data_IF_301133200816
#
_entry.id   IF_301133200816
#
_cell.length_a   1.000
_cell.length_b   1.000
_cell.length_c   1.000
_cell.angle_alpha   90.00
_cell.angle_beta   90.00
_cell.angle_gamma   90.00
#
_symmetry.space_group_name_H-M   'P 1'
#
loop_
_entity.id
_entity.type
_entity.pdbx_description
1 polymer ?
#
# COMPACT_ATOMS: atom_id res chain seq x y z
N UNK A 1 37.89 -53.23 26.93
CA UNK A 1 36.68 -52.87 26.35
C UNK A 1 36.40 -51.47 26.24
N UNK A 2 36.40 -50.55 24.97
CA UNK A 2 36.65 -49.40 24.90
C UNK A 2 35.09 -49.44 24.08
N UNK A 3 33.82 -48.49 24.86
CA UNK A 3 32.82 -48.05 24.17
C UNK A 3 32.86 -47.19 23.00
N UNK A 4 32.93 -47.16 21.83
CA UNK A 4 32.71 -46.31 20.81
C UNK A 4 31.26 -45.38 21.28
N UNK A 5 31.25 -44.23 21.80
CA UNK A 5 30.59 -43.19 21.61
C UNK A 5 30.09 -43.23 20.27
N UNK A 6 28.56 -43.02 19.86
CA UNK A 6 28.36 -42.40 18.77
C UNK A 6 27.21 -41.35 18.76
N UNK A 7 27.95 -39.82 18.58
CA UNK A 7 26.66 -38.97 18.28
C UNK A 7 26.28 -39.18 17.26
N UNK A 8 24.71 -38.91 17.37
CA UNK A 8 23.73 -38.05 16.49
C UNK A 8 24.15 -37.37 16.10
N UNK A 9 24.50 -37.42 14.03
CA UNK A 9 24.93 -35.88 13.42
C UNK A 9 23.22 -35.43 13.81
N UNK A 10 23.27 -34.09 13.77
CA UNK A 10 21.72 -33.20 14.16
C UNK A 10 22.03 -32.82 12.56
N UNK A 11 20.95 -33.07 11.46
CA UNK A 11 20.73 -32.72 10.40
C UNK A 11 19.85 -31.60 10.60
N UNK A 12 20.28 -30.32 10.72
CA UNK A 12 19.56 -29.00 10.19
C UNK A 12 19.20 -29.20 8.80
N UNK A 13 17.74 -29.46 8.45
CA UNK A 13 17.46 -29.18 7.29
C UNK A 13 17.20 -27.39 7.42
N UNK A 14 18.27 -26.88 6.85
CA UNK A 14 18.35 -25.35 6.39
C UNK A 14 17.04 -25.17 4.97
N UNK A 15 15.95 -25.15 5.72
CA UNK A 15 14.35 -24.82 4.40
C UNK A 15 15.14 -23.43 3.91
N UNK A 16 15.54 -23.63 2.58
CA UNK A 16 15.80 -22.67 1.98
C UNK A 16 14.83 -21.92 1.48
N UNK A 17 14.36 -20.95 2.09
CA UNK A 17 13.25 -19.61 1.30
C UNK A 17 13.84 -19.46 0.04
N UNK A 18 13.06 -20.42 -1.41
CA UNK A 18 13.45 -19.53 -2.41
C UNK A 18 12.34 -18.84 -2.43
N UNK A 19 13.50 -17.48 -2.31
CA UNK A 19 12.49 -15.95 -2.63
C UNK A 19 12.30 -16.16 -3.80
N UNK A 20 11.07 -16.49 -4.10
CA UNK A 20 10.13 -16.01 -5.15
C UNK A 20 10.19 -14.57 -5.43
N UNK A 21 10.10 -14.47 -7.09
CA UNK A 21 10.16 -12.82 -7.47
C UNK A 21 9.04 -11.75 -6.63
N UNK A 22 9.57 -10.90 -5.60
CA UNK A 22 8.86 -10.57 -5.08
C UNK A 22 7.67 -9.12 -5.23
N UNK A 23 7.43 -9.26 -6.33
CA UNK A 23 6.07 -8.74 -7.12
C UNK A 23 6.19 -9.67 -8.24
N UNK A 24 4.38 -9.11 -8.21
CA UNK A 24 3.11 -9.89 -8.69
C UNK A 24 2.62 -8.81 -9.04
N UNK A 25 1.78 -9.36 -10.45
CA UNK A 25 0.51 -8.61 -11.42
C UNK A 25 -0.74 -8.79 -9.93
N UNK A 26 -1.00 -9.65 -9.86
CA UNK A 26 -1.89 -10.06 -8.50
C UNK A 26 -1.78 -10.80 -7.85
N UNK A 27 -2.81 -11.50 -6.51
CA UNK A 27 -2.33 -12.28 -5.72
C UNK A 27 -1.34 -13.81 -5.78
N UNK A 28 -0.24 -13.80 -5.35
CA UNK A 28 0.09 -15.00 -5.78
C UNK A 28 -0.12 -16.61 -5.37
N UNK A 29 -0.38 -17.26 -6.18
CA UNK A 29 -0.82 -18.87 -5.49
C UNK A 29 -0.05 -19.02 -4.62
N UNK A 30 0.77 -19.55 -3.92
CA UNK A 30 1.45 -19.77 -2.70
C UNK A 30 1.47 -18.40 -1.64
N UNK A 31 0.42 -18.29 -1.23
CA UNK A 31 0.63 -17.12 -0.10
C UNK A 31 1.02 -17.39 1.40
N UNK A 32 2.17 -16.70 1.29
CA UNK A 32 3.10 -16.60 2.97
C UNK A 32 2.23 -16.03 4.27
N UNK A 33 1.73 -16.20 4.98
CA UNK A 33 0.98 -15.70 6.04
C UNK A 33 1.74 -15.04 7.17
N UNK A 34 2.82 -15.09 7.07
CA UNK A 34 4.08 -14.88 8.00
C UNK A 34 4.45 -13.71 6.88
N UNK A 35 4.54 -13.30 5.72
CA UNK A 35 5.08 -12.61 4.79
C UNK A 35 4.08 -10.86 5.15
N UNK A 36 4.78 -9.68 4.97
CA UNK A 36 4.31 -8.62 5.01
C UNK A 36 4.18 -8.03 2.96
N UNK A 37 3.01 -8.04 2.75
CA UNK A 37 2.14 -7.76 1.82
C UNK A 37 1.54 -6.28 1.46
N UNK A 38 2.41 -5.57 0.47
CA UNK A 38 1.99 -4.50 -0.10
C UNK A 38 1.45 -4.61 -1.57
N UNK A 39 0.20 -4.03 -1.70
CA UNK A 39 -0.38 -3.51 -2.84
C UNK A 39 -0.52 -2.24 -2.95
N UNK A 40 0.50 -2.01 -4.65
CA UNK A 40 0.51 -0.96 -4.78
C UNK A 40 -0.38 -0.10 -6.39
N UNK A 41 -1.33 0.81 -5.98
CA UNK A 41 -2.25 1.17 -7.25
C UNK A 41 -1.55 2.74 -7.64
N UNK A 42 -1.10 2.56 -9.04
CA UNK A 42 -0.27 3.48 -9.70
C UNK A 42 -1.29 4.66 -9.89
N UNK A 43 -0.69 5.88 -10.09
CA UNK A 43 -1.56 7.00 -10.53
C UNK A 43 -2.23 7.05 -12.11
N UNK A 44 -3.18 7.69 -12.76
CA UNK A 44 -3.29 7.85 -13.73
C UNK A 44 -2.64 7.65 -15.11
N UNK A 45 -1.58 8.52 -14.76
CA UNK A 45 -0.35 8.72 -16.14
C UNK A 45 -0.12 6.97 -16.70
N UNK A 46 -0.09 6.11 -16.34
CA UNK A 46 0.04 4.58 -16.80
C UNK A 46 -0.99 4.32 -17.98
N UNK A 47 -2.66 4.38 -17.39
CA UNK A 47 -3.60 4.50 -17.88
C UNK A 47 -3.67 5.19 -19.29
N UNK A 48 -3.53 6.59 -19.04
CA UNK A 48 -3.66 7.20 -20.35
C UNK A 48 -2.75 7.43 -21.58
N UNK A 49 -1.44 7.25 -21.16
CA UNK A 49 0.40 6.83 -22.04
C UNK A 49 0.48 5.41 -22.44
N UNK A 50 -0.52 4.63 -21.26
CA UNK A 50 0.02 2.93 -22.10
C UNK A 50 1.62 2.25 -21.96
N UNK A 51 1.94 3.60 -20.63
CA UNK A 51 3.55 3.07 -20.70
C UNK A 51 3.82 2.46 -19.60
N UNK A 52 4.75 1.80 -18.84
CA UNK A 52 5.56 1.45 -18.01
C UNK A 52 6.49 2.40 -17.38
N UNK A 53 6.57 3.40 -17.71
CA UNK A 53 7.45 4.39 -17.86
C UNK A 53 6.90 6.26 -18.98
N UNK A 54 5.32 6.39 -18.29
CA UNK A 54 5.65 7.66 -19.17
C UNK A 54 6.11 8.70 -18.39
N UNK A 55 5.83 9.94 -19.17
CA UNK A 55 6.49 10.99 -19.23
C UNK A 55 5.82 12.11 -18.77
N UNK A 56 5.74 12.78 -18.01
CA UNK A 56 5.09 14.52 -17.83
C UNK A 56 6.08 15.28 -17.67
N UNK A 57 5.73 16.40 -18.96
CA UNK A 57 6.50 17.42 -19.13
C UNK A 57 7.00 18.28 -17.61
N UNK A 58 6.37 18.66 -16.98
CA UNK A 58 6.63 19.10 -15.65
C UNK A 58 7.93 17.94 -14.74
N UNK A 59 6.88 16.88 -13.82
CA UNK A 59 7.55 15.75 -13.61
C UNK A 59 8.32 14.45 -14.10
N UNK A 60 8.59 14.67 -15.20
CA UNK A 60 9.89 13.90 -15.54
C UNK A 60 8.98 12.59 -15.80
N UNK A 61 10.00 11.48 -15.92
CA UNK A 61 9.28 10.10 -15.77
C UNK A 61 8.90 9.32 -14.34
N UNK A 62 7.76 8.90 -14.98
CA UNK A 62 6.71 7.69 -13.91
C UNK A 62 7.42 6.68 -13.62
N UNK A 63 8.68 6.40 -12.67
CA UNK A 63 9.59 5.32 -12.33
C UNK A 63 8.73 4.18 -12.02
N UNK A 64 7.93 4.07 -12.50
CA UNK A 64 6.97 2.64 -11.61
C UNK A 64 7.72 1.20 -11.35
N UNK A 65 8.44 0.57 -12.26
CA UNK A 65 9.34 -0.03 -12.08
C UNK A 65 10.19 -0.20 -10.70
N UNK A 66 10.97 0.73 -10.49
CA UNK A 66 11.88 1.47 -9.66
C UNK A 66 10.88 1.58 -8.45
N UNK A 67 9.84 2.01 -8.41
CA UNK A 67 8.96 2.32 -7.17
C UNK A 67 8.70 0.92 -6.49
N UNK A 68 8.30 -0.15 -7.40
CA UNK A 68 8.03 -1.47 -6.88
C UNK A 68 9.12 -2.23 -6.65
N UNK A 69 10.02 -2.05 -7.24
CA UNK A 69 11.43 -2.67 -6.96
C UNK A 69 12.04 -2.24 -5.33
N UNK A 70 12.09 -0.75 -5.02
CA UNK A 70 12.25 0.15 -3.74
C UNK A 70 11.55 -0.64 -2.43
N UNK A 71 9.99 -0.72 -2.92
CA UNK A 71 9.12 -1.02 -1.80
C UNK A 71 9.60 -2.81 -1.53
N UNK A 72 9.84 -3.79 -2.78
CA UNK A 72 10.20 -4.95 -2.78
C UNK A 72 11.82 -5.29 -1.74
N UNK A 73 12.60 -4.22 -1.65
CA UNK A 73 13.79 -4.35 -1.00
C UNK A 73 13.80 -3.59 0.00
N UNK A 74 12.67 -3.39 0.60
CA UNK A 74 11.96 -2.75 2.15
C UNK A 74 11.85 -4.52 2.81
N UNK A 75 11.53 -4.83 2.24
CA UNK A 75 10.93 -6.41 2.45
C UNK A 75 9.81 -6.47 2.47
N UNK A 76 9.26 -6.04 1.93
CA UNK A 76 7.47 -6.16 1.30
C UNK A 76 7.40 -7.41 -0.29
N UNK A 77 6.49 -8.86 0.03
CA UNK A 77 5.91 -8.96 -1.29
C UNK A 77 4.62 -8.20 -2.12
N UNK A 78 5.40 -7.46 -3.22
CA UNK A 78 4.63 -6.24 -3.73
C UNK A 78 3.83 -6.81 -4.98
N UNK A 79 2.46 -6.80 -4.88
CA UNK A 79 1.36 -6.73 -5.97
C UNK A 79 0.89 -5.23 -6.14
N UNK A 80 1.08 -5.43 -7.95
CA UNK A 80 0.80 -4.48 -8.40
C UNK A 80 1.04 -5.00 -9.92
N UNK A 81 -0.71 -4.44 -9.99
CA UNK A 81 -1.10 -4.71 -11.77
C UNK A 81 -0.70 -2.88 -12.59
N UNK A 82 -0.10 -2.93 -13.63
CA UNK A 82 -0.05 -1.95 -14.30
C UNK A 82 -1.01 -1.70 -15.58
N UNK A 83 -2.47 -0.79 -15.32
CA UNK A 83 -3.16 -0.43 -15.97
C UNK A 83 -2.74 0.28 -17.13
N UNK A 84 -3.75 -0.54 -18.07
CA UNK A 84 -2.88 -0.07 -19.30
C UNK A 84 -4.30 0.46 -20.57
N UNK A 85 -5.57 0.37 -19.54
CA UNK A 85 -6.81 1.47 -19.80
C UNK A 85 -7.28 2.00 -18.91
N UNK A 86 -8.37 3.22 -18.93
CA UNK A 86 -8.50 4.21 -18.32
C UNK A 86 -9.72 2.91 -17.28
N UNK A 87 -9.50 3.34 -16.19
CA UNK A 87 -10.43 2.55 -15.31
C UNK A 87 -11.59 3.51 -14.20
N UNK A 88 -12.31 3.63 -13.96
CA UNK A 88 -13.46 3.79 -13.04
C UNK A 88 -12.81 3.63 -11.72
N UNK A 89 -12.35 4.77 -10.63
CA UNK A 89 -11.84 4.21 -9.41
C UNK A 89 -12.82 3.73 -8.55
N UNK A 90 -14.08 3.63 -8.42
CA UNK A 90 -15.05 3.15 -7.59
C UNK A 90 -14.87 1.66 -7.97
N UNK A 91 -15.35 1.32 -9.14
CA UNK A 91 -15.43 -0.26 -9.64
C UNK A 91 -14.15 -0.54 -9.56
N UNK A 92 -12.89 -0.14 -10.10
CA UNK A 92 -11.69 -1.10 -9.85
C UNK A 92 -11.38 -1.21 -8.20
N UNK A 93 -11.59 -0.34 -7.14
CA UNK A 93 -11.72 -0.68 -5.87
C UNK A 93 -12.05 -1.75 -5.42
N UNK A 94 -13.05 -2.59 -6.32
CA UNK A 94 -13.56 -3.81 -6.11
C UNK A 94 -12.40 -5.03 -6.21
N UNK A 95 -11.47 -4.91 -7.13
CA UNK A 95 -10.31 -5.41 -7.64
C UNK A 95 -9.35 -5.51 -6.36
N UNK A 96 -9.31 -4.36 -5.88
CA UNK A 96 -8.40 -4.31 -4.76
C UNK A 96 -8.91 -4.90 -3.69
N UNK A 97 -9.91 -4.70 -3.23
CA UNK A 97 -10.98 -5.46 -2.07
C UNK A 97 -10.93 -7.15 -2.18
N UNK A 98 -10.87 -7.85 -3.23
CA UNK A 98 -10.64 -8.79 -3.74
C UNK A 98 -9.24 -9.17 -3.39
N UNK A 99 -8.31 -8.58 -3.79
CA UNK A 99 -6.83 -9.39 -3.52
C UNK A 99 -6.71 -8.71 -2.01
N UNK A 100 -7.29 -7.82 -1.19
CA UNK A 100 -6.96 -7.89 0.06
C UNK A 100 -7.82 -8.87 0.56
N UNK A 101 -9.07 -9.59 0.44
CA UNK A 101 -9.51 -10.42 1.31
C UNK A 101 -9.11 -11.79 0.94
N UNK A 102 -8.34 -12.15 -0.25
CA UNK A 102 -7.54 -13.21 -0.62
C UNK A 102 -6.69 -13.73 0.29
N UNK A 103 -5.92 -12.62 0.83
CA UNK A 103 -5.05 -12.48 1.86
C UNK A 103 -5.48 -12.97 3.00
N UNK A 104 -6.86 -12.30 3.57
CA UNK A 104 -7.36 -12.50 4.75
C UNK A 104 -7.76 -13.40 5.03
N UNK A 105 -8.39 -14.64 3.84
CA UNK A 105 -8.38 -15.72 4.16
C UNK A 105 -7.31 -16.87 3.40
N UNK A 106 -6.73 -16.58 3.36
CA UNK A 106 -5.22 -17.19 3.65
C UNK A 106 -4.64 -17.50 4.25
N UNK A 107 -5.42 -16.51 5.76
CA UNK A 107 -4.70 -16.37 7.12
C UNK A 107 -3.34 -15.47 7.18
N UNK A 108 -3.37 -14.31 6.47
CA UNK A 108 -2.83 -12.77 6.09
C UNK A 108 -3.00 -12.43 7.20
N UNK A 109 -2.39 -11.85 8.71
CA UNK A 109 -2.96 -10.87 9.73
C UNK A 109 -3.32 -9.58 8.82
N UNK A 110 -4.23 -9.04 9.03
CA UNK A 110 -4.96 -7.85 8.20
C UNK A 110 -3.95 -6.26 8.33
N UNK A 111 -3.13 -6.45 9.64
CA UNK A 111 -1.86 -5.26 9.76
C UNK A 111 -0.96 -5.57 8.92
N UNK A 112 -0.45 -7.03 8.67
CA UNK A 112 0.63 -7.09 6.97
C UNK A 112 0.25 -6.61 6.19
N UNK A 113 -1.05 -6.43 5.66
CA UNK A 113 -1.28 -6.04 4.59
C UNK A 113 -1.46 -4.54 4.38
N UNK A 114 -0.78 -3.98 3.26
CA UNK A 114 -0.62 -2.48 2.98
C UNK A 114 -1.01 -2.30 1.92
N UNK A 115 -2.27 -0.94 0.87
CA UNK A 115 -2.44 -0.54 0.01
C UNK A 115 -2.02 0.78 0.17
N UNK A 116 -0.81 0.93 -1.11
CA UNK A 116 -0.64 2.16 -1.65
C UNK A 116 -0.96 2.67 -2.76
N UNK A 117 -2.01 3.83 -2.54
CA UNK A 117 -2.51 4.32 -3.40
C UNK A 117 -1.77 5.78 -4.09
N UNK A 118 -1.56 6.57 -5.66
CA UNK A 118 -0.58 7.36 -5.95
C UNK A 118 -1.94 7.99 -6.58
N UNK A 119 -2.41 9.36 -6.62
CA UNK A 119 -3.05 10.14 -7.20
C UNK A 119 -4.68 9.17 -7.82
N UNK A 120 -4.95 8.96 -8.60
CA UNK A 120 -6.23 8.28 -9.22
C UNK A 120 -6.16 6.97 -8.29
N UNK A 121 -4.71 6.37 -8.19
CA UNK A 121 -4.65 5.26 -6.78
C UNK A 121 -5.08 5.25 -5.96
N UNK A 122 -4.84 6.61 -4.97
CA UNK A 122 -5.14 6.66 -4.08
C UNK A 122 -6.44 7.25 -3.89
N UNK A 123 -6.76 7.58 -4.53
CA UNK A 123 -8.46 7.41 -5.11
C UNK A 123 -9.49 6.00 -4.73
N UNK A 124 -8.55 4.90 -5.50
CA UNK A 124 -8.88 3.60 -5.17
C UNK A 124 -8.85 3.35 -4.25
N UNK A 125 -7.59 2.96 -4.00
CA UNK A 125 -7.48 2.88 -2.41
C UNK A 125 -8.67 3.19 -0.91
N UNK A 126 -9.03 4.69 -1.29
CA UNK A 126 -10.02 5.29 -0.41
C UNK A 126 -11.34 4.48 -0.76
N UNK A 127 -11.52 4.01 -1.92
CA UNK A 127 -12.91 3.53 -2.17
C UNK A 127 -12.70 2.00 -1.88
N UNK A 128 -11.51 1.17 -2.17
CA UNK A 128 -11.45 -0.01 -1.58
C UNK A 128 -11.14 -0.41 -0.17
N UNK A 129 -11.21 1.00 0.58
CA UNK A 129 -11.08 0.82 2.53
C UNK A 129 -12.54 0.87 2.71
N UNK A 130 -13.23 1.29 2.34
CA UNK A 130 -15.02 1.55 2.34
C UNK A 130 -15.03 0.08 2.24
N UNK A 131 -15.21 -0.79 0.79
CA UNK A 131 -15.47 -2.39 0.31
C UNK A 131 -15.01 -2.98 1.63
N UNK A 132 -13.54 -2.70 1.72
CA UNK A 132 -13.00 -4.07 2.54
C UNK A 132 -13.62 -3.78 4.04
N UNK A 133 -13.57 -2.72 4.66
CA UNK A 133 -14.29 -2.51 6.24
C UNK A 133 -13.69 -3.25 6.96
N UNK A 134 -12.52 -3.08 7.31
CA UNK A 134 -11.35 -3.76 8.11
C UNK A 134 -10.67 -2.98 8.98
N UNK A 135 -11.01 -2.95 10.02
CA UNK A 135 -9.93 -1.54 11.36
C UNK A 135 -8.57 -1.80 11.11
N UNK A 136 -7.77 -2.45 10.73
CA UNK A 136 -6.78 -3.40 10.92
C UNK A 136 -5.63 -3.04 9.70
N UNK A 137 -6.75 -3.45 8.38
CA UNK A 137 -6.19 -3.16 7.08
C UNK A 137 -4.97 -1.82 7.16
N UNK A 138 -3.63 -1.81 6.71
CA UNK A 138 -2.95 -0.47 6.64
C UNK A 138 -3.59 0.49 5.29
N UNK A 139 -3.89 1.76 4.64
CA UNK A 139 -3.76 2.28 3.82
C UNK A 139 -2.83 3.63 3.79
N UNK A 140 -2.01 3.66 2.50
CA UNK A 140 -1.24 5.21 2.19
C UNK A 140 -1.55 5.91 1.22
N UNK A 141 -2.36 6.63 1.27
CA UNK A 141 -2.86 7.84 0.47
C UNK A 141 -1.98 8.57 0.10
N UNK A 142 -1.75 8.71 -1.43
CA UNK A 142 -0.47 9.68 -1.70
C UNK A 142 -1.69 10.58 -2.67
N UNK A 143 -1.45 11.99 -2.06
CA UNK A 143 -1.81 13.40 -2.98
C UNK A 143 -3.09 12.85 -3.22
N UNK A 144 -4.12 12.91 -3.14
CA UNK A 144 -5.32 12.16 -3.76
C UNK A 144 -6.77 12.97 -2.63
N UNK A 145 -6.44 13.30 -1.84
CA UNK A 145 -7.73 13.85 -1.25
C UNK A 145 -7.82 15.30 -1.61
N UNK A 146 -9.02 15.33 -1.64
CA UNK A 146 -8.92 16.92 -1.82
C UNK A 146 -10.91 17.21 -1.95
N UNK A 147 -11.34 18.18 -2.15
CA UNK A 147 -12.45 18.75 -1.25
C UNK A 147 -13.96 17.88 -2.11
N UNK A 148 -13.49 18.34 -4.03
CA UNK A 148 -14.17 17.65 -4.58
C UNK A 148 -14.53 16.24 -4.25
N UNK A 149 -13.64 15.83 -3.97
CA UNK A 149 -13.31 13.99 -3.74
C UNK A 149 -14.83 13.63 -2.43
N UNK A 150 -14.18 14.49 -1.76
CA UNK A 150 -14.79 14.30 -0.52
C UNK A 150 -16.16 14.46 -0.42
N UNK A 151 -16.44 15.52 -1.05
CA UNK A 151 -18.15 15.98 -1.45
C UNK A 151 -18.78 14.50 -2.42
N UNK A 152 -18.15 14.14 -2.81
CA UNK A 152 -18.41 13.48 -4.09
C UNK A 152 -18.57 11.65 -3.11
N UNK A 153 -17.50 11.77 -2.27
CA UNK A 153 -17.76 10.42 -1.55
C UNK A 153 -18.35 10.01 -0.90
N UNK A 154 -18.66 11.32 0.02
CA UNK A 154 -19.61 11.78 1.28
C UNK A 154 -21.06 11.61 0.75
N UNK A 155 -21.74 11.74 -0.58
CA UNK A 155 -23.02 11.73 -1.25
C UNK A 155 -22.86 10.03 -1.37
N UNK A 156 -22.11 9.55 -1.54
CA UNK A 156 -21.90 7.85 -1.97
C UNK A 156 -22.26 7.00 -0.76
N UNK A 157 -21.75 7.60 0.50
CA UNK A 157 -21.47 6.99 1.68
C UNK A 157 -20.54 6.09 2.01
N UNK A 158 -19.49 6.55 1.32
CA UNK A 158 -18.08 6.54 1.57
C UNK A 158 -17.06 6.58 2.76
N UNK A 159 -16.97 6.07 3.19
CA UNK A 159 -15.77 6.56 4.21
C UNK A 159 -15.14 5.25 4.49
N UNK A 160 -13.70 6.03 5.38
CA UNK A 160 -12.15 5.59 5.28
C UNK A 160 -12.62 4.36 6.50
N UNK A 161 -11.81 3.17 6.22
CA UNK A 161 -11.62 2.37 7.55
C UNK A 161 -10.52 1.79 7.41
N UNK A 162 -9.56 1.25 8.76
CA UNK A 162 -8.46 0.74 8.85
C UNK A 162 -7.60 1.95 9.02
N UNK A 163 -6.25 1.28 9.11
CA UNK A 163 -5.21 2.41 9.53
C UNK A 163 -4.67 3.16 8.47
N UNK A 164 -5.19 4.41 8.58
CA UNK A 164 -4.71 5.65 7.18
C UNK A 164 -3.17 6.02 7.28
N UNK A 165 -2.54 6.24 6.48
CA UNK A 165 -1.18 7.33 6.40
C UNK A 165 -2.00 8.32 4.56
N UNK A 166 -2.13 9.89 5.25
CA UNK A 166 -1.80 10.30 4.01
C UNK A 166 -0.71 11.38 3.66
N UNK A 167 -0.20 11.04 2.58
CA UNK A 167 1.09 11.72 2.41
C UNK A 167 0.88 12.68 0.88
N UNK A 168 1.07 14.16 1.34
CA UNK A 168 0.97 14.99 0.02
C UNK A 168 2.03 16.26 0.10
N UNK A 169 2.29 16.67 -0.79
CA UNK A 169 3.55 17.56 -0.76
C UNK A 169 2.58 19.16 -0.88
N UNK A 170 3.16 20.39 -0.19
CA UNK A 170 2.85 21.05 0.08
C UNK A 170 2.54 22.12 -1.03
N UNK A 171 3.37 21.87 -2.32
CA UNK A 171 3.42 22.99 -3.47
C UNK A 171 2.60 22.12 -4.89
N UNK A 172 1.72 21.18 -4.48
CA UNK A 172 0.87 20.12 -5.44
C UNK A 172 -0.36 20.90 -6.07
N UNK A 173 0.18 20.81 -7.46
CA UNK A 173 -0.76 21.99 -8.18
C UNK A 173 -2.08 21.27 -8.79
N UNK A 174 -2.08 20.54 -8.20
CA UNK A 174 -3.72 19.88 -8.13
C UNK A 174 -4.65 20.41 -6.66
N UNK A 175 -4.16 21.17 -6.25
CA UNK A 175 -4.53 21.91 -4.74
C UNK A 175 -4.08 21.49 -3.51
N UNK A 176 -5.06 22.03 -2.69
CA UNK A 176 -5.05 21.09 -1.13
C UNK A 176 -5.70 19.51 -1.57
N UNK A 177 -4.50 18.81 -0.96
CA UNK A 177 -4.76 17.33 -0.91
C UNK A 177 -4.63 16.70 0.72
N UNK A 178 -4.92 17.23 1.15
CA UNK A 178 -5.56 16.98 3.00
C UNK A 178 -6.63 15.97 2.92
N UNK A 179 -6.34 14.76 3.43
CA UNK A 179 -7.77 13.98 4.13
C UNK A 179 -8.50 14.14 5.17
N UNK A 180 -8.03 15.48 5.97
CA UNK A 180 -8.54 15.88 7.30
C UNK A 180 -10.15 16.20 7.24
N UNK A 181 -10.86 16.21 5.97
CA UNK A 181 -12.32 15.86 6.62
C UNK A 181 -12.49 14.44 6.10
N UNK A 182 -12.29 13.68 5.41
CA UNK A 182 -12.28 12.13 5.33
C UNK A 182 -11.97 11.39 7.01
N UNK A 183 -11.13 12.17 7.24
CA UNK A 183 -10.35 11.68 9.06
C UNK A 183 -11.47 11.91 9.56
N UNK A 184 -12.21 12.99 9.62
CA UNK A 184 -12.90 14.09 10.68
C UNK A 184 -14.31 13.05 10.88
N UNK A 185 -14.86 12.97 9.37
CA UNK A 185 -16.19 12.17 9.19
C UNK A 185 -16.07 10.74 9.34
N UNK A 186 -14.95 9.39 9.12
CA UNK A 186 -14.64 8.74 9.31
C UNK A 186 -14.14 8.10 11.17
N UNK A 187 -14.05 9.00 11.93
CA UNK A 187 -13.83 8.98 13.83
C UNK A 187 -15.06 8.08 14.26
N UNK A 188 -14.72 7.28 15.27
CA UNK A 188 -15.93 6.01 15.96
C UNK A 188 -16.85 5.44 14.96
N UNK A 189 -16.07 5.37 13.06
CA UNK A 189 -17.09 4.46 11.92
C UNK A 189 -16.31 3.65 11.74
N UNK A 190 -14.79 2.99 12.31
CA UNK A 190 -13.51 2.11 11.78
C UNK A 190 -12.81 2.23 11.39
N UNK A 191 -12.25 3.91 11.40
CA UNK A 191 -10.98 4.24 11.43
C UNK A 191 -10.19 4.20 12.63
N UNK A 192 -9.63 3.02 11.98
CA UNK A 192 -8.04 2.82 13.19
C UNK A 192 -7.47 3.98 13.66
N UNK A 193 -5.93 3.70 13.58
CA UNK A 193 -4.98 5.08 13.64
C UNK A 193 -4.68 5.65 12.34
N UNK A 194 -4.63 7.20 12.50
CA UNK A 194 -4.79 7.68 11.09
C UNK A 194 -3.47 8.75 11.63
N UNK A 195 -2.65 9.55 10.53
CA UNK A 195 -1.56 10.39 10.57
C UNK A 195 -1.72 11.20 9.22
N UNK A 196 -1.01 12.43 8.89
CA UNK A 196 -0.84 12.89 7.52
C UNK A 196 0.28 13.48 7.50
N UNK A 197 1.06 13.78 6.98
CA UNK A 197 2.30 13.85 6.47
C UNK A 197 2.31 15.19 5.78
N UNK A 198 2.33 15.97 5.88
CA UNK A 198 2.67 17.39 4.54
C UNK A 198 4.28 17.40 4.32
N UNK A 199 4.82 17.31 3.12
CA UNK A 199 6.26 17.47 2.63
C UNK A 199 5.91 18.74 2.05
N UNK A 200 7.02 19.18 2.34
CA UNK A 200 7.66 20.53 1.86
C UNK A 200 9.04 20.18 0.47
N UNK A 201 8.72 19.16 -0.59
CA UNK A 201 9.71 19.48 -1.33
C UNK A 201 10.02 20.32 -2.80
N UNK A 202 8.67 20.90 -3.00
CA UNK A 202 8.89 21.66 -4.13
C UNK A 202 8.33 20.53 -5.40
N UNK A 203 8.21 19.86 -4.89
CA UNK A 203 8.08 18.75 -6.26
C UNK A 203 6.77 18.72 -6.51
N UNK A 204 5.91 19.23 -5.64
CA UNK A 204 4.37 19.32 -6.01
C UNK A 204 3.59 17.46 -6.36
N UNK A 205 3.07 17.68 -7.15
CA UNK A 205 2.64 16.02 -7.43
C UNK A 205 3.32 15.15 -8.18
N UNK A 206 4.83 15.65 -8.73
CA UNK A 206 6.09 15.19 -8.82
C UNK A 206 6.36 13.93 -7.45
N UNK A 207 6.60 14.29 -6.57
CA UNK A 207 6.58 13.38 -5.22
C UNK A 207 6.35 12.09 -6.09
N UNK A 208 5.11 11.63 -6.46
CA UNK A 208 4.67 10.44 -7.10
C UNK A 208 5.04 9.54 -7.94
N UNK A 209 6.00 10.13 -8.58
CA UNK A 209 6.94 10.02 -9.85
C UNK A 209 8.41 9.07 -9.54
N UNK A 210 8.96 8.91 -8.57
CA UNK A 210 9.80 8.76 -7.96
C UNK A 210 10.18 8.27 -6.68
N UNK A 211 10.48 7.07 -6.44
CA UNK A 211 10.94 6.38 -4.79
C UNK A 211 11.44 7.39 -4.10
N UNK A 212 11.48 8.55 -3.82
CA UNK A 212 12.33 9.30 -3.15
C UNK A 212 11.90 9.01 -1.55
N UNK A 213 13.12 9.49 -0.88
CA UNK A 213 13.11 8.75 0.85
C UNK A 213 12.07 9.28 1.53
N UNK A 214 11.67 11.25 1.04
CA UNK A 214 10.51 11.36 1.85
C UNK A 214 8.79 11.08 1.76
N UNK A 215 9.03 10.57 0.98
CA UNK A 215 7.44 9.39 1.10
C UNK A 215 7.38 8.00 1.45
N UNK A 216 8.75 7.81 0.92
CA UNK A 216 9.33 5.93 0.48
C UNK A 216 9.20 5.28 2.34
N UNK A 217 10.13 6.60 3.26
CA UNK A 217 10.40 5.96 4.14
C UNK A 217 9.70 6.46 5.41
N UNK A 218 8.47 7.12 5.29
CA UNK A 218 7.65 7.54 6.49
C UNK A 218 6.50 6.18 5.81
N UNK A 219 6.26 5.62 4.58
CA UNK A 219 5.45 4.95 4.23
C UNK A 219 5.55 3.62 4.93
N UNK A 220 6.98 2.80 4.73
CA UNK A 220 7.23 1.99 5.28
C UNK A 220 7.74 1.95 6.60
N UNK A 221 7.73 2.98 7.71
CA UNK A 221 7.79 3.35 8.57
C UNK A 221 6.26 2.90 9.54
N UNK A 222 5.22 3.13 8.74
CA UNK A 222 4.00 3.31 8.98
C UNK A 222 3.59 1.64 8.63
N UNK A 223 3.94 1.20 7.48
CA UNK A 223 3.36 -0.29 7.07
C UNK A 223 4.39 -1.14 8.51
N UNK A 224 5.25 -1.05 8.83
CA UNK A 224 5.67 -2.17 9.91
C UNK A 224 6.00 -1.67 10.79
N UNK A 225 5.41 -0.32 11.81
CA UNK A 225 5.03 -0.16 13.29
C UNK A 225 3.62 -0.98 13.12
N UNK A 226 2.41 -0.90 12.39
CA UNK A 226 1.05 -1.52 12.17
C UNK A 226 1.30 -3.00 12.22
N UNK A 227 2.51 -3.56 11.29
CA UNK A 227 2.46 -5.04 11.25
C UNK A 227 2.91 -5.56 12.92
N UNK A 228 3.71 -4.67 13.93
CA UNK A 228 3.69 -5.40 15.00
C UNK A 228 3.48 -4.91 16.01
N UNK A 229 2.47 -4.13 16.18
CA UNK A 229 1.30 -3.78 16.89
C UNK A 229 0.77 -5.15 17.73
N UNK A 230 0.98 -6.03 17.42
CA UNK A 230 0.28 -7.05 17.99
C UNK A 230 0.89 -8.37 18.54
N UNK A 231 2.19 -7.57 18.81
CA UNK A 231 3.08 -8.84 19.33
C UNK A 231 3.73 -8.43 21.02
N UNK A 232 3.20 -7.14 21.08
CA UNK A 232 2.89 -6.60 22.88
C UNK A 232 1.86 -6.76 23.38
N UNK A 233 0.63 -7.13 22.82
CA UNK A 233 -0.34 -7.07 23.63
C UNK A 233 -0.48 -8.91 24.49
N UNK A 234 0.29 -9.68 23.79
CA UNK A 234 -0.13 -11.33 24.37
C UNK A 234 1.13 -11.64 24.92
N UNK A 235 2.36 -10.45 25.34
CA UNK A 235 2.67 -10.55 26.79
C UNK A 235 2.58 -10.50 28.59
#
# INVERSE_FOLDING_TARGET
MRRKMVYPALFFLVCGFLSGQGITNGVPARIDPAAKYLIYVHGRIIETQKSLRPKHPRHGYYEYKKILETLRDKGFLVISEARMTEVDPAVYAGTIAERVNALLRAGVPARRITVIGASKGGVIALYASSLIHNPEVNFIIMASCGDGLFNETKAKGVHLYGNVLSIYDADDESGDMTCRKFFEAAKGKGLGRFKEIKLATGLGHGILYRPIPEWVEPAVAWANEMATLHTEALE
#
